data_IF_058772096064
#
_entry.id   IF_058772096064
#
_cell.length_a   1.000
_cell.length_b   1.000
_cell.length_c   1.000
_cell.angle_alpha   90.00
_cell.angle_beta   90.00
_cell.angle_gamma   90.00
#
_symmetry.space_group_name_H-M   'P 1'
#
loop_
_entity.id
_entity.type
_entity.pdbx_description
1 polymer ?
#
# COMPACT_ATOMS: atom_id res chain seq x y z
N UNK A 1 -22.94 47.27 -10.47
CA UNK A 1 -24.68 46.44 -11.03
C UNK A 1 -24.48 45.42 -10.29
N UNK A 2 -25.14 45.08 -9.12
CA UNK A 2 -26.39 44.53 -8.46
C UNK A 2 -26.44 42.98 -8.38
N UNK A 3 -26.93 41.73 -7.64
CA UNK A 3 -27.25 42.28 -6.36
C UNK A 3 -27.31 40.98 -5.85
N UNK A 4 -26.84 39.87 -4.77
CA UNK A 4 -27.96 39.71 -3.53
C UNK A 4 -28.57 38.71 -3.56
N UNK A 5 -28.29 37.72 -2.40
CA UNK A 5 -28.83 37.56 -1.42
C UNK A 5 -30.28 36.83 -1.50
N UNK A 6 -30.35 35.41 -1.08
CA UNK A 6 -31.34 34.82 -0.19
C UNK A 6 -30.67 34.05 0.74
N UNK A 7 -31.45 33.75 2.17
CA UNK A 7 -31.34 33.10 3.21
C UNK A 7 -32.62 32.88 3.50
N UNK A 8 -32.70 31.37 4.36
CA UNK A 8 -33.69 31.83 4.89
C UNK A 8 -33.74 30.14 6.12
N UNK A 9 -34.03 30.41 7.21
CA UNK A 9 -33.84 29.59 8.07
C UNK A 9 -35.03 28.54 8.49
N UNK A 10 -35.82 27.26 9.12
CA UNK A 10 -36.56 27.32 10.28
C UNK A 10 -36.32 25.83 10.12
N UNK A 11 -36.64 25.79 12.08
CA UNK A 11 -36.35 24.57 12.72
C UNK A 11 -37.78 23.35 12.99
N UNK A 12 -37.65 22.30 13.24
CA UNK A 12 -39.20 22.07 13.83
C UNK A 12 -38.39 20.62 14.90
N UNK A 13 -38.38 20.81 16.34
CA UNK A 13 -38.47 19.67 17.03
C UNK A 13 -39.48 18.80 17.37
N UNK A 14 -39.60 17.85 17.47
CA UNK A 14 -40.59 16.84 18.43
C UNK A 14 -39.83 15.51 18.91
N UNK A 15 -40.05 15.50 20.32
CA UNK A 15 -39.11 13.87 21.00
C UNK A 15 -40.73 12.89 21.36
N UNK A 16 -40.46 12.07 21.32
CA UNK A 16 -41.39 10.72 22.10
C UNK A 16 -40.63 9.88 22.84
N UNK A 17 -40.83 9.91 23.75
CA UNK A 17 -40.44 8.82 24.89
C UNK A 17 -42.19 8.12 25.02
N UNK A 18 -41.89 6.73 25.29
CA UNK A 18 -42.65 5.79 26.10
C UNK A 18 -42.19 4.27 25.40
N UNK A 19 -41.69 3.43 26.24
CA UNK A 19 -41.79 2.42 27.43
C UNK A 19 -42.50 1.39 27.40
N UNK A 20 -41.59 0.51 27.91
CA UNK A 20 -42.00 -1.08 27.67
C UNK A 20 -43.31 -1.69 28.53
N UNK A 21 -43.01 -2.85 28.13
CA UNK A 21 -43.99 -3.56 29.30
C UNK A 21 -43.31 -5.26 29.16
N UNK A 22 -42.89 -5.32 30.03
CA UNK A 22 -42.09 -6.44 30.75
C UNK A 22 -43.51 -7.87 30.68
N UNK A 23 -43.39 -9.13 30.25
CA UNK A 23 -44.12 -10.40 30.68
C UNK A 23 -42.89 -11.15 31.72
N UNK A 24 -43.50 -11.10 32.69
CA UNK A 24 -42.86 -12.27 33.52
C UNK A 24 -43.71 -13.54 33.11
N UNK A 25 -43.51 -14.64 33.26
CA UNK A 25 -43.57 -15.65 34.39
C UNK A 25 -42.86 -17.35 33.85
N UNK A 26 -42.32 -17.72 34.34
CA UNK A 26 -42.52 -19.16 35.22
C UNK A 26 -40.97 -19.52 35.69
N UNK A 27 -41.35 -20.25 37.27
CA UNK A 27 -39.92 -20.66 38.10
C UNK A 27 -40.92 -21.97 38.11
N UNK A 28 -39.69 -22.96 38.34
CA UNK A 28 -39.65 -24.35 38.79
C UNK A 28 -38.62 -24.93 39.54
N UNK A 29 -37.92 -25.59 40.32
CA UNK A 29 -37.63 -25.53 41.50
C UNK A 29 -36.36 -26.07 41.60
N UNK A 30 -35.40 -25.45 42.65
CA UNK A 30 -33.94 -25.46 42.96
C UNK A 30 -33.85 -27.15 43.37
N UNK A 31 -32.62 -27.50 42.64
CA UNK A 31 -31.59 -29.43 43.18
C UNK A 31 -30.72 -28.74 43.15
N UNK A 32 -30.55 -29.36 44.80
CA UNK A 32 -28.91 -29.38 45.16
C UNK A 32 -28.02 -30.11 44.45
N UNK A 33 -26.24 -29.26 44.47
CA UNK A 33 -25.49 -29.56 44.54
C UNK A 33 -24.29 -29.69 43.73
N UNK A 34 -23.51 -28.97 42.99
CA UNK A 34 -22.08 -29.39 42.83
C UNK A 34 -21.36 -28.28 42.41
N UNK A 35 -19.72 -28.31 42.91
CA UNK A 35 -18.97 -26.70 43.03
C UNK A 35 -18.39 -27.17 41.24
N UNK A 36 -19.09 -25.81 40.73
CA UNK A 36 -18.07 -26.05 39.09
C UNK A 36 -17.23 -25.30 39.09
N UNK A 37 -15.80 -25.43 38.61
CA UNK A 37 -14.69 -24.65 38.89
C UNK A 37 -15.07 -23.08 38.26
N UNK A 38 -14.41 -21.87 38.67
CA UNK A 38 -14.59 -21.07 37.67
C UNK A 38 -13.82 -20.67 36.05
N UNK A 39 -15.08 -20.58 35.21
CA UNK A 39 -14.40 -20.69 33.64
C UNK A 39 -13.88 -19.17 33.28
N UNK A 40 -11.99 -19.55 33.37
CA UNK A 40 -11.55 -18.90 32.85
C UNK A 40 -11.68 -18.06 31.50
N UNK A 41 -12.18 -16.68 31.89
CA UNK A 41 -12.20 -15.91 30.76
C UNK A 41 -11.31 -15.50 29.62
N UNK A 42 -11.58 -16.39 28.53
CA UNK A 42 -10.55 -16.21 27.16
C UNK A 42 -10.25 -14.58 26.86
N UNK A 43 -8.37 -14.43 27.12
CA UNK A 43 -8.41 -13.03 27.03
C UNK A 43 -8.89 -12.73 25.32
N UNK A 44 -9.43 -12.05 24.83
CA UNK A 44 -9.36 -11.06 23.86
C UNK A 44 -8.51 -10.81 23.52
N UNK A 45 -7.83 -11.25 22.58
CA UNK A 45 -6.16 -10.59 21.92
C UNK A 45 -6.75 -9.34 21.04
N UNK A 46 -6.12 -8.65 20.99
CA UNK A 46 -5.76 -7.39 20.24
C UNK A 46 -6.20 -7.74 18.94
N UNK A 47 -7.58 -6.72 18.46
CA UNK A 47 -7.94 -6.82 17.26
C UNK A 47 -6.97 -7.39 15.95
N UNK A 48 -7.18 -8.22 14.86
CA UNK A 48 -6.00 -8.20 13.84
C UNK A 48 -5.42 -7.42 13.37
N UNK A 49 -4.17 -6.65 13.58
CA UNK A 49 -3.53 -5.75 12.55
C UNK A 49 -4.53 -5.94 11.29
N UNK A 50 -5.20 -5.08 10.38
CA UNK A 50 -6.11 -5.15 9.30
C UNK A 50 -4.64 -4.92 8.10
N UNK A 51 -3.62 -5.25 7.91
CA UNK A 51 -2.58 -5.33 7.50
C UNK A 51 -1.50 -6.13 7.61
N UNK A 52 -0.83 -6.63 6.37
CA UNK A 52 0.11 -7.91 6.27
C UNK A 52 2.03 -7.14 6.63
N UNK A 53 2.74 -7.86 6.39
CA UNK A 53 4.27 -7.48 7.23
C UNK A 53 4.47 -6.10 6.59
N UNK A 54 5.41 -5.44 7.01
CA UNK A 54 6.05 -4.18 6.33
C UNK A 54 6.36 -4.38 5.21
N UNK A 55 6.57 -3.41 3.89
CA UNK A 55 7.42 -4.18 2.55
C UNK A 55 7.53 -2.83 2.55
N UNK A 56 8.88 -2.90 1.56
CA UNK A 56 9.06 -1.79 0.55
C UNK A 56 8.41 -1.22 -0.73
N UNK A 57 8.07 -0.03 -0.44
CA UNK A 57 6.92 0.78 -1.42
C UNK A 57 7.99 0.43 -2.70
N UNK A 58 6.72 -0.35 -3.80
CA UNK A 58 7.47 -0.78 -4.98
C UNK A 58 8.01 -0.08 -5.90
N UNK A 59 8.12 1.65 -5.78
CA UNK A 59 8.28 2.21 -6.71
C UNK A 59 8.52 4.00 -5.60
N UNK A 60 9.75 4.13 -5.37
CA UNK A 60 10.27 5.84 -5.21
C UNK A 60 9.72 6.89 -6.40
N UNK A 61 8.64 7.62 -6.56
CA UNK A 61 8.59 8.62 -7.69
C UNK A 61 9.66 10.11 -7.28
N UNK A 62 9.20 10.18 -5.90
CA UNK A 62 9.68 11.87 -5.78
C UNK A 62 10.63 12.24 -4.18
N UNK A 63 11.73 12.44 -4.09
CA UNK A 63 11.56 13.37 -2.77
C UNK A 63 12.14 14.84 -2.78
N UNK A 64 11.25 15.20 -1.49
CA UNK A 64 11.80 16.42 -1.09
C UNK A 64 12.27 16.61 -0.08
N UNK A 65 13.04 17.88 0.38
CA UNK A 65 13.73 17.77 1.47
C UNK A 65 13.36 19.44 1.88
N UNK A 66 12.63 19.65 2.49
CA UNK A 66 11.91 21.03 3.08
C UNK A 66 13.07 21.43 4.49
N UNK A 67 13.63 23.07 4.31
CA UNK A 67 14.06 23.56 5.52
C UNK A 67 12.90 24.28 6.16
N UNK A 68 13.02 24.09 7.21
CA UNK A 68 12.51 25.31 8.36
C UNK A 68 13.13 25.74 9.68
N UNK A 69 13.54 27.26 9.39
CA UNK A 69 13.96 27.69 10.85
C UNK A 69 13.40 28.17 11.51
N UNK A 70 12.20 27.42 12.49
CA UNK A 70 11.04 27.45 13.09
C UNK A 70 11.69 26.64 14.52
N UNK A 71 11.79 27.15 15.31
CA UNK A 71 11.60 25.90 16.76
C UNK A 71 13.34 25.03 16.74
N UNK A 72 14.47 26.10 16.52
CA UNK A 72 15.54 24.97 16.30
C UNK A 72 16.17 24.66 15.40
N UNK A 73 15.05 25.05 14.35
CA UNK A 73 15.49 24.45 13.01
C UNK A 73 14.91 22.76 12.79
N UNK A 74 14.52 22.58 11.33
CA UNK A 74 14.21 21.15 11.38
C UNK A 74 13.77 21.13 9.56
N UNK A 75 14.89 20.18 9.27
CA UNK A 75 14.63 19.22 7.59
C UNK A 75 13.57 18.70 8.05
N UNK A 76 12.83 18.36 6.81
CA UNK A 76 11.67 17.72 6.41
C UNK A 76 11.52 16.79 5.72
N UNK A 77 12.17 15.63 5.33
CA UNK A 77 11.91 14.49 3.91
C UNK A 77 10.71 14.11 3.96
N UNK A 78 10.21 14.35 2.43
CA UNK A 78 8.93 13.99 2.70
C UNK A 78 9.10 13.14 0.62
N UNK A 79 8.45 11.91 0.80
CA UNK A 79 8.93 10.89 0.02
C UNK A 79 7.21 10.30 -0.40
N UNK A 80 7.49 10.63 -1.75
CA UNK A 80 6.50 9.98 -2.45
C UNK A 80 6.86 8.54 -3.43
N UNK A 81 5.68 7.66 -3.49
CA UNK A 81 6.13 6.31 -4.30
C UNK A 81 5.03 6.02 -4.56
N UNK A 82 4.44 4.71 -5.62
CA UNK A 82 3.57 3.89 -5.55
C UNK A 82 3.20 2.95 -5.34
N UNK A 83 2.60 2.29 -5.14
CA UNK A 83 2.28 1.00 -4.13
C UNK A 83 1.44 0.13 -5.23
N UNK A 84 1.25 -0.98 -5.46
CA UNK A 84 0.71 -2.17 -6.14
C UNK A 84 -0.64 -2.42 -5.94
N UNK A 85 -1.43 -1.46 -4.85
CA UNK A 85 -2.98 -1.83 -4.80
C UNK A 85 -3.08 -0.56 -3.98
N UNK A 86 -4.77 -0.39 -3.82
CA UNK A 86 -5.22 0.13 -2.84
C UNK A 86 -5.00 0.00 -1.58
N UNK A 87 -4.56 -1.54 -1.28
CA UNK A 87 -4.75 -2.20 0.35
C UNK A 87 -3.17 -1.90 0.81
N UNK A 88 -2.71 -1.00 0.55
CA UNK A 88 -1.34 -0.71 1.21
C UNK A 88 -1.66 0.47 2.10
N UNK A 89 -0.82 0.52 3.63
CA UNK A 89 -0.93 1.63 4.52
C UNK A 89 0.14 1.83 5.25
N UNK A 90 0.02 2.47 5.84
CA UNK A 90 0.97 3.57 7.13
C UNK A 90 2.50 3.33 6.98
N UNK A 91 2.51 4.11 5.34
CA UNK A 91 3.49 4.37 4.76
C UNK A 91 4.80 5.08 5.37
N UNK A 92 6.02 4.76 5.75
CA UNK A 92 6.67 5.45 6.37
C UNK A 92 8.36 4.80 5.90
N UNK A 93 9.73 6.06 6.07
CA UNK A 93 10.90 6.53 6.15
C UNK A 93 11.34 5.91 7.67
N UNK A 94 12.72 4.55 7.03
CA UNK A 94 13.39 4.32 8.02
C UNK A 94 14.73 4.34 7.62
N UNK A 95 15.73 5.05 8.76
CA UNK A 95 17.02 5.50 8.27
C UNK A 95 17.75 4.09 8.53
N UNK A 96 18.63 4.03 7.34
CA UNK A 96 19.48 2.27 7.49
C UNK A 96 20.77 3.20 7.70
N UNK A 97 21.45 4.40 7.16
CA UNK A 97 22.68 5.12 7.87
C UNK A 97 22.58 4.93 8.95
N UNK A 98 23.81 4.37 9.61
CA UNK A 98 24.34 5.06 10.81
C UNK A 98 25.19 5.97 11.10
N UNK A 99 25.36 6.88 11.77
CA UNK A 99 26.46 7.71 11.52
C UNK A 99 26.41 9.00 10.80
N UNK A 100 27.43 9.30 10.45
CA UNK A 100 28.11 10.14 9.13
C UNK A 100 28.73 8.89 8.16
N UNK A 101 27.85 9.15 7.23
CA UNK A 101 28.24 8.13 6.06
C UNK A 101 29.01 9.27 5.30
N UNK A 102 30.51 8.15 4.34
CA UNK A 102 31.12 8.70 3.78
C UNK A 102 31.12 9.22 2.24
N UNK A 103 30.10 8.60 1.81
CA UNK A 103 29.17 9.98 0.41
C UNK A 103 28.20 10.54 0.91
N UNK A 104 28.28 11.05 2.41
CA UNK A 104 27.31 12.12 3.06
C UNK A 104 25.50 12.04 2.95
N UNK A 105 25.38 10.90 2.42
CA UNK A 105 23.81 10.80 2.35
C UNK A 105 22.88 10.37 2.93
N UNK A 106 21.79 10.38 3.87
CA UNK A 106 21.21 9.69 4.68
C UNK A 106 20.16 8.66 3.59
N UNK A 107 20.52 8.00 3.93
CA UNK A 107 19.79 6.43 3.51
C UNK A 107 18.55 6.02 3.94
N UNK A 108 17.58 6.01 3.64
CA UNK A 108 16.49 5.55 4.08
C UNK A 108 15.82 4.34 3.16
N UNK A 109 15.27 3.41 4.03
CA UNK A 109 13.79 2.49 3.35
C UNK A 109 12.75 3.39 3.44
N UNK A 110 12.09 3.54 2.02
CA UNK A 110 10.74 3.38 1.44
C UNK A 110 9.58 2.34 2.10
N UNK A 111 8.96 1.95 3.33
CA UNK A 111 8.19 1.30 3.56
C UNK A 111 6.92 1.66 3.63
N UNK A 112 6.25 0.73 4.02
CA UNK A 112 4.32 0.83 4.32
C UNK A 112 3.95 -0.65 4.87
N UNK A 113 3.15 -1.11 5.22
CA UNK A 113 2.20 -2.14 5.37
C UNK A 113 2.00 -2.52 4.38
N UNK A 114 1.89 -3.96 3.44
CA UNK A 114 1.28 -4.65 2.62
C UNK A 114 -0.25 -5.21 2.67
N UNK A 115 -0.65 -5.69 1.77
CA UNK A 115 -2.18 -6.42 2.01
C UNK A 115 -1.86 -7.39 2.92
N UNK A 116 -2.62 -8.45 3.50
CA UNK A 116 -2.24 -9.29 4.14
C UNK A 116 -2.17 -11.19 2.92
N UNK A 117 -2.75 -10.64 1.72
CA UNK A 117 -2.39 -11.37 0.41
C UNK A 117 -2.99 -10.96 -0.57
N UNK A 118 -3.02 -11.83 -1.73
CA UNK A 118 -3.40 -11.18 -3.19
C UNK A 118 -3.82 -10.13 -3.54
N UNK A 119 -3.89 -8.94 -3.97
CA UNK A 119 -4.53 -7.73 -4.64
C UNK A 119 -4.69 -8.07 -5.83
N UNK A 120 -6.06 -8.14 -6.48
CA UNK A 120 -6.41 -8.10 -8.13
C UNK A 120 -5.27 -7.09 -9.02
N UNK A 121 -5.52 -7.02 -10.07
CA UNK A 121 -5.01 -6.62 -10.82
C UNK A 121 -5.64 -4.89 -10.69
N UNK A 122 -4.96 -3.54 -10.69
CA UNK A 122 -5.94 -2.23 -10.44
C UNK A 122 -4.51 -1.14 -10.53
N UNK A 123 -4.70 -0.31 -10.90
CA UNK A 123 -3.56 1.17 -10.82
C UNK A 123 -3.18 1.17 -9.81
N UNK A 124 -1.98 1.62 -10.02
CA UNK A 124 -0.97 2.47 -8.64
C UNK A 124 -1.65 3.02 -8.09
N UNK A 125 -1.43 2.70 -6.63
CA UNK A 125 -1.67 3.64 -5.51
C UNK A 125 -0.21 4.50 -4.80
N UNK A 126 -0.70 5.63 -5.46
CA UNK A 126 0.12 6.67 -4.93
C UNK A 126 0.20 6.49 -2.99
N UNK A 127 1.47 6.58 -2.48
CA UNK A 127 1.53 6.51 -0.85
C UNK A 127 2.96 7.85 -0.83
N UNK A 128 2.55 8.46 0.69
CA UNK A 128 3.45 9.15 0.66
C UNK A 128 3.87 9.04 2.26
N UNK A 129 5.22 9.58 2.50
CA UNK A 129 5.60 9.47 3.91
C UNK A 129 6.89 10.84 4.45
N UNK A 130 6.81 10.83 5.75
CA UNK A 130 7.49 12.28 5.72
C UNK A 130 8.29 11.88 7.06
N UNK A 131 9.52 12.38 7.46
CA UNK A 131 10.74 11.69 8.44
C UNK A 131 11.17 13.66 8.13
N UNK A 132 10.65 14.10 9.86
CA UNK A 132 11.57 14.92 10.49
C UNK A 132 12.78 14.53 10.71
N UNK A 133 13.91 15.37 10.42
CA UNK A 133 15.44 15.17 11.10
C UNK A 133 15.67 16.85 11.61
N UNK A 134 16.35 16.98 12.70
CA UNK A 134 17.02 17.89 13.31
C UNK A 134 18.28 18.33 12.74
N UNK A 135 17.93 19.70 12.86
CA UNK A 135 19.26 20.49 11.99
C UNK A 135 20.78 20.12 12.92
N UNK A 136 21.33 20.07 12.19
CA UNK A 136 22.75 20.79 12.28
C UNK A 136 23.39 18.64 12.34
N UNK A 137 22.15 18.11 11.11
CA UNK A 137 22.84 16.45 10.91
C UNK A 137 23.72 16.18 9.82
N UNK A 138 24.66 15.78 9.61
CA UNK A 138 26.09 15.57 9.31
C UNK A 138 25.73 15.83 7.45
N UNK A 139 24.17 15.39 7.07
CA UNK A 139 23.59 14.69 5.63
C UNK A 139 24.33 16.14 4.64
N UNK A 140 24.44 15.90 3.70
CA UNK A 140 24.06 16.78 2.47
C UNK A 140 23.25 16.34 1.48
N UNK A 141 22.85 15.10 1.74
CA UNK A 141 21.71 15.15 0.74
C UNK A 141 21.20 13.78 1.11
N UNK A 142 19.94 12.94 0.36
CA UNK A 142 18.75 11.88 0.90
C UNK A 142 18.73 10.82 0.02
N UNK A 143 19.58 9.72 0.25
CA UNK A 143 18.87 8.28 -0.56
C UNK A 143 17.90 7.88 0.07
N UNK A 144 16.64 7.48 -1.19
CA UNK A 144 15.65 6.66 -0.65
C UNK A 144 15.20 5.22 -1.23
N UNK A 145 15.15 3.99 -1.08
CA UNK A 145 15.33 2.66 -1.50
C UNK A 145 13.62 2.26 -1.15
N UNK A 146 13.05 1.59 -2.55
CA UNK A 146 11.72 1.38 -2.94
C UNK A 146 12.17 -0.21 -3.09
N UNK A 147 11.21 -1.06 -3.27
CA UNK A 147 11.50 -2.13 -3.60
C UNK A 147 12.31 -2.35 -5.49
N UNK A 148 11.72 -1.65 -6.03
CA UNK A 148 12.70 -1.67 -7.17
C UNK A 148 13.66 -0.96 -8.01
N UNK A 149 13.61 0.37 -7.04
CA UNK A 149 14.41 1.66 -7.07
C UNK A 149 15.00 2.28 -6.45
N UNK A 150 16.15 3.58 -6.78
CA UNK A 150 16.39 3.94 -5.79
C UNK A 150 16.67 5.61 -6.09
N UNK A 151 15.85 6.61 -5.32
CA UNK A 151 16.58 7.84 -5.71
C UNK A 151 17.44 8.55 -5.13
N UNK A 152 18.11 9.68 -5.37
CA UNK A 152 19.27 10.43 -4.49
C UNK A 152 18.57 11.94 -5.11
N UNK A 153 18.56 12.84 -3.54
CA UNK A 153 18.66 13.95 -3.84
C UNK A 153 19.81 14.43 -3.30
N UNK A 154 20.67 15.09 -4.58
CA UNK A 154 21.97 15.34 -3.49
C UNK A 154 22.25 16.81 -2.94
N UNK A 155 21.47 17.38 -2.91
CA UNK A 155 21.28 18.63 -1.76
C UNK A 155 20.06 18.75 -0.59
N UNK A 156 20.43 19.07 0.32
CA UNK A 156 19.36 19.53 1.60
C UNK A 156 19.43 21.12 1.53
N UNK A 157 18.26 21.44 1.28
CA UNK A 157 16.88 21.28 0.97
C UNK A 157 17.58 21.23 -0.80
N UNK A 158 15.98 20.40 -1.32
CA UNK A 158 15.92 20.19 -2.54
C UNK A 158 14.71 19.55 -2.82
N UNK A 159 14.42 19.00 -4.29
CA UNK A 159 13.54 18.11 -4.96
C UNK A 159 14.20 17.65 -6.17
N UNK A 160 13.87 16.37 -6.14
CA UNK A 160 13.77 15.16 -7.47
C UNK A 160 12.99 14.37 -7.40
N UNK A 161 11.97 14.05 -8.85
CA UNK A 161 11.06 13.65 -9.10
C UNK A 161 11.22 12.57 -10.56
N UNK A 162 10.99 10.96 -10.29
CA UNK A 162 11.13 10.06 -12.13
C UNK A 162 9.47 10.04 -12.00
N UNK A 163 9.15 9.77 -13.35
CA UNK A 163 7.60 9.11 -13.77
C UNK A 163 7.80 7.63 -12.87
N UNK A 164 6.65 7.95 -12.78
CA UNK A 164 5.75 6.37 -12.57
C UNK A 164 5.84 5.15 -13.27
N UNK A 165 6.05 3.99 -13.19
CA UNK A 165 5.98 2.78 -14.42
C UNK A 165 4.70 3.13 -14.72
N UNK A 166 5.12 2.47 -16.35
CA UNK A 166 3.88 3.50 -17.02
C UNK A 166 2.56 1.96 -16.81
N UNK A 167 3.34 0.90 -16.76
CA UNK A 167 2.55 -0.60 -16.81
C UNK A 167 2.26 -1.32 -15.56
N UNK A 168 1.17 -0.63 -15.01
CA UNK A 168 0.19 -1.24 -13.37
C UNK A 168 -0.33 -2.78 -13.66
N UNK A 169 -0.23 -3.02 -15.18
CA UNK A 169 -0.97 -4.30 -15.69
C UNK A 169 -2.63 -4.17 -15.60
N UNK A 170 -3.18 -2.99 -14.83
CA UNK A 170 -4.46 -2.95 -14.76
C UNK A 170 -5.30 -3.02 -16.25
N UNK A 171 -4.59 -2.79 -17.19
CA UNK A 171 -5.36 -3.19 -18.18
C UNK A 171 -4.72 -4.36 -18.97
N UNK A 172 -3.80 -5.66 -18.37
CA UNK A 172 -3.39 -6.84 -18.67
C UNK A 172 -4.69 -7.91 -19.55
N UNK A 173 -5.91 -7.90 -18.71
CA UNK A 173 -6.67 -9.32 -19.12
C UNK A 173 -6.83 -9.12 -20.21
N UNK A 174 -7.14 -10.35 -21.06
CA UNK A 174 -7.53 -10.46 -22.04
C UNK A 174 -6.54 -10.21 -23.43
N UNK A 175 -4.80 -9.65 -23.25
CA UNK A 175 -4.24 -9.24 -23.84
C UNK A 175 -3.03 -10.17 -24.07
N UNK A 176 -2.31 -10.52 -25.57
CA UNK A 176 -1.08 -11.62 -25.41
C UNK A 176 0.23 -10.93 -24.24
N UNK A 177 0.49 -11.92 -23.70
CA UNK A 177 1.64 -11.78 -23.05
C UNK A 177 2.89 -12.27 -24.23
N UNK A 178 3.72 -11.34 -24.52
CA UNK A 178 5.33 -11.62 -25.02
C UNK A 178 5.86 -11.70 -23.76
N UNK A 179 6.61 -13.01 -23.97
CA UNK A 179 8.19 -13.01 -23.26
C UNK A 179 9.48 -12.60 -24.08
N UNK A 180 10.44 -11.80 -23.09
CA UNK A 180 11.58 -11.21 -23.74
C UNK A 180 12.48 -11.92 -24.44
N UNK A 181 12.08 -11.17 -25.71
CA UNK A 181 13.20 -11.69 -26.42
C UNK A 181 11.62 -12.58 -27.75
N UNK A 182 11.12 -12.85 -27.24
CA UNK A 182 9.88 -13.41 -28.38
C UNK A 182 8.89 -12.57 -29.17
N UNK A 183 8.58 -12.69 -30.29
CA UNK A 183 8.12 -12.01 -31.32
C UNK A 183 6.56 -11.86 -30.74
N UNK A 184 5.86 -10.84 -31.36
CA UNK A 184 4.52 -11.12 -30.94
C UNK A 184 3.43 -12.11 -32.12
N UNK A 185 2.55 -12.53 -31.68
CA UNK A 185 1.59 -13.00 -32.44
C UNK A 185 1.35 -12.21 -33.57
N UNK A 186 1.33 -13.00 -35.38
CA UNK A 186 0.79 -12.33 -35.91
C UNK A 186 -0.57 -11.70 -36.29
N UNK A 187 -0.32 -10.45 -36.64
CA UNK A 187 -1.47 -10.14 -37.08
C UNK A 187 -2.36 -8.87 -35.82
N UNK A 188 -1.63 -9.12 -34.39
CA UNK A 188 -2.52 -8.94 -32.95
C UNK A 188 -2.00 -7.07 -33.00
N UNK A 189 -2.90 -6.88 -32.73
CA UNK A 189 -2.70 -4.98 -33.02
C UNK A 189 -1.72 -5.04 -31.82
N UNK A 190 -0.79 -3.81 -31.34
CA UNK A 190 0.39 -3.69 -30.65
C UNK A 190 -0.42 -3.06 -29.26
N UNK A 191 -1.48 -2.69 -28.97
CA UNK A 191 -2.41 -2.32 -27.59
C UNK A 191 -3.22 -3.47 -27.44
N UNK A 192 -3.25 -4.59 -27.77
CA UNK A 192 -3.33 -5.81 -27.30
C UNK A 192 -2.10 -6.98 -27.12
N UNK A 193 -1.22 -6.55 -26.57
CA UNK A 193 0.09 -7.16 -26.39
C UNK A 193 0.42 -6.54 -25.22
N UNK A 194 0.98 -6.91 -24.23
CA UNK A 194 1.76 -7.27 -22.60
C UNK A 194 3.05 -7.34 -23.06
N UNK A 195 4.34 -6.81 -23.32
CA UNK A 195 5.39 -7.43 -23.02
C UNK A 195 5.97 -7.32 -21.93
N UNK A 196 7.32 -8.42 -21.96
CA UNK A 196 7.57 -9.01 -20.45
C UNK A 196 8.16 -7.84 -20.53
N UNK A 197 9.12 -7.34 -21.24
CA UNK A 197 10.15 -5.90 -21.21
C UNK A 197 9.51 -4.93 -20.55
N UNK A 198 8.25 -4.56 -20.73
CA UNK A 198 7.84 -3.27 -20.19
C UNK A 198 7.25 -3.47 -18.65
N UNK A 199 7.09 -4.77 -18.44
CA UNK A 199 6.89 -4.82 -17.02
C UNK A 199 7.84 -4.88 -15.75
N UNK A 200 8.43 -4.16 -15.05
CA UNK A 200 9.47 -3.54 -14.64
C UNK A 200 9.95 -4.41 -13.08
N UNK A 201 8.58 -5.52 -12.80
CA UNK A 201 8.71 -5.74 -11.29
C UNK A 201 8.97 -7.12 -11.74
N UNK A 202 8.89 -7.75 -10.26
CA UNK A 202 9.15 -9.12 -10.54
C UNK A 202 8.25 -9.91 -10.72
N UNK A 203 8.49 -10.80 -11.66
CA UNK A 203 7.36 -11.59 -12.27
C UNK A 203 7.02 -13.45 -12.13
N UNK A 204 6.17 -13.57 -11.83
CA UNK A 204 5.79 -14.86 -12.11
C UNK A 204 4.71 -15.25 -13.33
N UNK A 205 5.18 -16.25 -14.28
CA UNK A 205 4.45 -16.31 -15.78
C UNK A 205 4.19 -18.04 -14.99
N UNK A 206 2.70 -18.56 -15.41
CA UNK A 206 1.82 -19.33 -14.82
C UNK A 206 1.14 -19.99 -16.25
N UNK A 207 1.79 -20.77 -17.22
CA UNK A 207 1.06 -21.08 -18.37
C UNK A 207 0.32 -22.75 -17.62
N UNK A 208 -0.73 -23.33 -18.84
CA UNK A 208 -1.68 -24.01 -18.19
C UNK A 208 -1.05 -25.13 -17.82
N UNK A 209 -0.11 -25.70 -18.35
CA UNK A 209 0.64 -26.62 -17.74
C UNK A 209 1.99 -26.83 -16.40
N UNK A 210 1.94 -26.05 -16.17
CA UNK A 210 3.11 -25.11 -15.23
C UNK A 210 2.68 -25.45 -13.92
N UNK A 211 3.49 -26.04 -12.75
CA UNK A 211 2.95 -26.10 -12.01
C UNK A 211 3.42 -24.99 -10.57
N UNK A 212 3.30 -24.92 -9.30
CA UNK A 212 3.63 -23.57 -8.84
C UNK A 212 4.87 -24.28 -7.81
N UNK A 213 6.12 -24.16 -8.01
CA UNK A 213 7.29 -24.26 -7.36
C UNK A 213 7.46 -24.02 -5.48
N UNK A 214 7.01 -22.84 -5.48
CA UNK A 214 7.02 -22.20 -4.35
C UNK A 214 5.93 -20.97 -4.12
N UNK A 215 4.77 -20.89 -2.90
CA UNK A 215 3.99 -20.06 -2.70
C UNK A 215 4.36 -18.90 -1.78
N UNK A 216 5.72 -18.78 -1.83
CA UNK A 216 6.57 -17.33 -1.28
C UNK A 216 5.67 -16.02 -1.61
N UNK A 217 4.92 -15.44 -0.36
CA UNK A 217 4.07 -14.47 -1.17
C UNK A 217 5.47 -13.14 -1.26
N UNK A 218 5.05 -12.33 -2.36
CA UNK A 218 5.93 -10.66 -2.27
C UNK A 218 4.72 -9.97 -2.77
N UNK A 219 4.54 -8.98 -1.85
CA UNK A 219 3.80 -8.23 -2.14
C UNK A 219 3.83 -7.42 -3.74
N UNK A 220 5.35 -7.22 -4.21
CA UNK A 220 5.80 -6.18 -5.09
C UNK A 220 5.52 -7.46 -6.29
N UNK A 221 5.27 -8.59 -6.44
CA UNK A 221 5.63 -9.36 -7.91
C UNK A 221 4.01 -9.42 -8.03
N UNK A 222 4.25 -9.42 -9.57
CA UNK A 222 3.02 -9.47 -9.98
C UNK A 222 2.85 -10.81 -10.70
N UNK A 223 1.95 -11.72 -10.80
CA UNK A 223 1.70 -12.91 -11.13
C UNK A 223 0.79 -12.83 -12.09
N UNK A 224 0.59 -13.53 -13.42
CA UNK A 224 -0.09 -13.81 -14.51
C UNK A 224 -0.27 -15.17 -14.74
N UNK A 225 -1.35 -15.38 -14.83
CA UNK A 225 -2.01 -16.77 -15.12
C UNK A 225 -2.06 -16.45 -16.67
N UNK A 226 -1.71 -17.57 -17.75
CA UNK A 226 -1.85 -17.80 -19.47
C UNK A 226 -2.99 -18.46 -19.88
N UNK A 227 -3.52 -18.62 -20.95
CA UNK A 227 -4.62 -19.35 -21.39
C UNK A 227 -3.38 -20.05 -22.64
N UNK A 228 -3.52 -21.08 -23.33
CA UNK A 228 -3.27 -22.40 -24.11
C UNK A 228 -2.67 -21.27 -25.32
N UNK A 229 -3.33 -20.07 -25.87
CA UNK A 229 -3.06 -19.60 -27.13
C UNK A 229 -2.11 -18.16 -26.20
N UNK A 230 -1.74 -18.26 -25.01
CA UNK A 230 -0.62 -16.99 -24.70
C UNK A 230 -1.44 -15.91 -24.38
N UNK A 231 -2.57 -15.79 -23.88
CA UNK A 231 -3.27 -14.58 -23.49
C UNK A 231 -3.58 -14.69 -22.04
N UNK A 232 -3.19 -13.34 -21.21
CA UNK A 232 -3.66 -13.42 -19.52
C UNK A 232 -5.22 -13.60 -19.43
N UNK A 233 -5.45 -15.03 -18.75
CA UNK A 233 -6.35 -14.69 -17.99
C UNK A 233 -6.96 -14.21 -17.18
N UNK A 234 -5.52 -14.79 -16.04
CA UNK A 234 -5.77 -14.10 -14.88
C UNK A 234 -4.66 -13.13 -14.48
N UNK A 235 -4.38 -12.68 -13.26
CA UNK A 235 -3.69 -11.66 -12.63
C UNK A 235 -4.09 -11.41 -11.37
N UNK A 236 -2.61 -11.18 -10.31
CA UNK A 236 -2.68 -11.11 -8.95
C UNK A 236 -1.60 -10.23 -9.20
N UNK A 237 -1.28 -9.11 -7.73
CA UNK A 237 -0.49 -8.93 -6.98
C UNK A 237 -0.49 -10.02 -5.64
N UNK A 238 0.76 -10.73 -5.30
CA UNK A 238 0.85 -11.40 -4.36
C UNK A 238 0.44 -11.01 -2.85
#
# INVERSE_FOLDING_TARGET
MTQSTIFALAALTAAGLLAVPAHAQQAAPPATGTPSAPYAGQPVGPPPSAGGPPWPVVYVTSIEVLRSDRNGGLDVVRVRGVATSPSWGRPHLIPITQGAPRDGLLDLVFQATAPSGAAGLGPFMTIEAILPIATGHPYKGVRVRGGNNALSLKAIPGYIEVPAPKEDCAKCLGKYFVARGASPPAGVAADMIVREADLPYTLRIIRPTDGIASYAVDPNRLTLTLSEDGRIIDGAWD
#
